data_IF_161817577646
#
_entry.id   IF_161817577646
#
_cell.length_a   1.000
_cell.length_b   1.000
_cell.length_c   1.000
_cell.angle_alpha   90.00
_cell.angle_beta   90.00
_cell.angle_gamma   90.00
#
_symmetry.space_group_name_H-M   'P 1'
#
loop_
_entity.id
_entity.type
_entity.pdbx_description
1 polymer ?
#
# COMPACT_ATOMS: atom_id res chain seq x y z
N UNK A 1 3.63 -28.10 14.79
CA UNK A 1 4.27 -27.45 15.72
C UNK A 1 3.63 -26.92 16.96
N UNK A 2 2.82 -26.96 16.80
CA UNK A 2 1.96 -26.04 18.17
C UNK A 2 1.92 -27.20 19.38
N UNK A 3 1.36 -29.03 19.08
CA UNK A 3 1.32 -30.09 19.39
C UNK A 3 3.12 -30.23 20.43
N UNK A 4 3.23 -29.70 19.29
CA UNK A 4 5.14 -30.02 20.19
C UNK A 4 5.41 -28.89 20.81
N UNK A 5 4.02 -27.69 21.50
CA UNK A 5 4.79 -26.95 22.31
C UNK A 5 5.88 -25.32 21.33
N UNK A 6 5.68 -25.53 20.03
CA UNK A 6 6.18 -24.27 19.27
C UNK A 6 5.33 -23.34 19.60
N UNK A 7 6.01 -22.30 19.57
CA UNK A 7 4.51 -20.92 19.19
C UNK A 7 5.28 -19.90 18.20
N UNK A 8 3.94 -19.51 17.66
CA UNK A 8 3.92 -18.71 16.08
C UNK A 8 3.73 -17.49 16.38
N UNK A 9 4.23 -16.67 15.52
CA UNK A 9 4.53 -14.71 15.21
C UNK A 9 3.56 -14.59 14.01
N UNK A 10 2.39 -14.40 13.72
CA UNK A 10 2.69 -13.40 12.38
C UNK A 10 2.95 -12.47 12.02
N UNK A 11 3.75 -11.90 11.17
CA UNK A 11 4.64 -11.23 11.11
C UNK A 11 4.74 -10.72 9.56
N UNK A 12 4.25 -9.58 9.41
CA UNK A 12 3.70 -8.43 8.41
C UNK A 12 2.67 -9.53 7.55
N UNK A 13 1.78 -10.04 7.54
CA UNK A 13 0.82 -11.10 6.95
C UNK A 13 0.21 -12.09 8.18
N UNK A 14 -1.26 -11.75 7.87
CA UNK A 14 -2.27 -12.58 9.09
C UNK A 14 -2.24 -13.91 8.31
N UNK A 15 -2.13 -14.99 8.54
CA UNK A 15 -2.35 -16.04 8.48
C UNK A 15 -3.84 -16.77 8.84
N UNK A 16 -4.76 -16.33 7.93
CA UNK A 16 -6.56 -16.49 8.13
C UNK A 16 -6.30 -17.78 9.10
N UNK A 17 -6.93 -18.47 10.09
CA UNK A 17 -7.19 -19.35 10.69
C UNK A 17 -6.29 -19.93 11.72
N UNK A 18 -5.21 -19.36 11.50
CA UNK A 18 -3.88 -19.57 11.90
C UNK A 18 -3.74 -19.63 13.73
N UNK A 19 -2.50 -20.03 14.63
CA UNK A 19 -2.87 -20.30 15.74
C UNK A 19 -1.79 -19.23 16.19
N UNK A 20 -1.54 -18.12 16.10
CA UNK A 20 -0.36 -17.37 16.41
C UNK A 20 -0.39 -17.12 17.49
N UNK A 21 0.29 -16.30 18.34
CA UNK A 21 0.08 -15.99 19.45
C UNK A 21 -0.33 -14.80 19.47
N UNK A 22 0.69 -13.67 18.53
CA UNK A 22 0.60 -12.03 18.36
C UNK A 22 0.66 -12.09 16.78
N UNK A 23 -0.19 -10.97 16.48
CA UNK A 23 0.10 -10.19 14.85
C UNK A 23 0.78 -9.04 15.29
N UNK A 24 2.36 -9.26 14.34
CA UNK A 24 2.96 -7.74 14.45
C UNK A 24 2.80 -7.35 13.04
N UNK A 25 2.59 -5.93 12.76
CA UNK A 25 2.10 -5.34 11.26
C UNK A 25 2.13 -4.65 11.10
N UNK A 26 2.05 -3.76 9.70
CA UNK A 26 1.67 -2.31 9.48
C UNK A 26 0.37 -1.97 9.95
N UNK A 27 -0.41 -0.74 10.23
CA UNK A 27 -1.69 -0.98 10.21
C UNK A 27 -2.12 -0.52 8.35
N UNK A 28 -2.21 -1.69 8.18
CA UNK A 28 -3.09 -1.96 6.72
C UNK A 28 -4.16 -0.78 6.11
N UNK A 29 -5.42 -0.65 7.51
CA UNK A 29 -6.57 0.06 7.10
C UNK A 29 -5.53 1.71 6.88
N UNK A 30 -4.29 1.95 7.98
CA UNK A 30 -4.42 3.51 8.11
C UNK A 30 -3.34 3.57 6.61
N UNK A 31 -3.06 2.53 5.74
CA UNK A 31 -2.18 2.46 4.77
C UNK A 31 -3.24 2.66 3.35
N UNK A 32 -4.46 1.98 3.31
CA UNK A 32 -5.31 2.24 2.70
C UNK A 32 -6.08 3.54 2.26
N UNK A 33 -6.14 4.34 3.81
CA UNK A 33 -6.47 5.40 3.88
C UNK A 33 -5.56 6.92 3.39
N UNK A 34 -4.82 6.53 4.04
CA UNK A 34 -3.03 7.18 3.23
C UNK A 34 -3.58 7.12 1.96
N UNK A 35 -3.47 6.35 1.03
CA UNK A 35 -3.60 6.12 -0.45
C UNK A 35 -4.90 6.72 -1.23
N UNK A 36 -5.84 6.40 -0.60
CA UNK A 36 -6.97 7.25 -1.01
C UNK A 36 -7.00 8.28 -1.12
N UNK A 37 -6.57 9.14 0.12
CA UNK A 37 -6.11 10.60 0.83
C UNK A 37 -5.31 11.30 -0.21
N UNK A 38 -4.41 10.48 -0.61
CA UNK A 38 -3.07 11.32 -1.68
C UNK A 38 -4.05 11.06 -2.65
N UNK A 39 -4.54 10.02 -3.26
CA UNK A 39 -5.36 10.79 -4.54
C UNK A 39 -6.18 11.42 -4.15
N UNK A 40 -7.19 11.54 -3.33
CA UNK A 40 -7.89 12.48 -3.23
C UNK A 40 -7.03 13.99 -3.41
N UNK A 41 -6.40 14.24 -2.50
CA UNK A 41 -5.96 15.41 -2.24
C UNK A 41 -5.35 16.11 -3.69
N UNK A 42 -4.84 14.89 -4.59
CA UNK A 42 -4.27 15.65 -6.29
C UNK A 42 -5.52 15.87 -6.80
N UNK A 43 -6.72 15.45 -6.71
CA UNK A 43 -7.73 15.33 -7.55
C UNK A 43 -8.24 16.84 -7.07
N UNK A 44 -8.34 17.69 -6.10
CA UNK A 44 -9.19 19.02 -5.87
C UNK A 44 -8.81 19.65 -6.62
N UNK A 45 -10.71 20.18 -6.90
CA UNK A 45 -10.90 21.16 -7.86
C UNK A 45 -11.30 20.07 -9.00
N UNK A 46 -10.73 19.17 -9.48
CA UNK A 46 -12.03 18.41 -9.98
C UNK A 46 -13.13 18.50 -9.93
N UNK A 47 -14.08 18.05 -10.53
CA UNK A 47 -16.05 18.11 -10.44
C UNK A 47 -15.57 16.61 -10.86
N UNK A 48 -16.44 15.68 -10.07
CA UNK A 48 -16.67 14.34 -9.81
C UNK A 48 -15.53 13.39 -10.67
N UNK A 49 -14.25 13.66 -10.15
CA UNK A 49 -13.55 12.54 -10.78
C UNK A 49 -13.50 11.24 -10.97
N UNK A 50 -13.26 10.48 -12.04
CA UNK A 50 -13.09 8.95 -11.96
C UNK A 50 -12.02 8.27 -11.45
N UNK A 51 -12.63 7.73 -10.25
CA UNK A 51 -11.41 7.08 -9.56
C UNK A 51 -11.40 5.55 -9.83
N UNK A 52 -10.48 5.02 -10.23
CA UNK A 52 -10.26 3.45 -10.42
C UNK A 52 -8.93 2.81 -9.03
N UNK A 53 -9.41 1.99 -8.41
CA UNK A 53 -8.91 1.01 -7.69
C UNK A 53 -8.30 -0.20 -8.65
N UNK A 54 -6.68 -0.56 -7.50
CA UNK A 54 -6.16 -1.69 -8.17
C UNK A 54 -5.86 -2.43 -6.58
N UNK A 55 -6.39 -3.62 -6.33
CA UNK A 55 -6.17 -4.19 -5.02
C UNK A 55 -4.91 -4.72 -5.20
N UNK A 56 -4.34 -5.44 -3.70
CA UNK A 56 -3.72 -6.33 -3.92
C UNK A 56 -3.72 -8.01 -3.99
N UNK A 57 -2.96 -8.76 -3.68
CA UNK A 57 -3.56 -10.01 -4.22
C UNK A 57 -4.96 -10.93 -3.47
N UNK A 58 -5.62 -11.71 -4.19
CA UNK A 58 -6.68 -11.53 -3.24
C UNK A 58 -6.50 -12.96 -2.35
N UNK A 59 -5.27 -13.44 -2.14
CA UNK A 59 -5.21 -14.17 -1.13
C UNK A 59 -4.24 -13.91 -0.30
N UNK A 60 -4.13 -12.82 -0.03
CA UNK A 60 -3.67 -12.01 1.00
C UNK A 60 -4.42 -11.16 2.00
N UNK A 61 -4.68 -11.47 3.33
CA UNK A 61 -5.75 -10.71 4.21
C UNK A 61 -5.09 -9.31 4.29
N UNK A 62 -3.74 -8.76 3.68
CA UNK A 62 -2.86 -7.58 3.57
C UNK A 62 -3.95 -6.50 2.52
N UNK A 63 -4.41 -7.06 1.31
CA UNK A 63 -5.02 -6.54 0.40
C UNK A 63 -6.09 -5.80 1.21
N UNK A 64 -7.06 -6.66 1.69
CA UNK A 64 -7.99 -6.43 2.21
C UNK A 64 -8.50 -5.82 3.33
N UNK A 65 -7.68 -5.44 4.26
CA UNK A 65 -6.92 -4.35 4.81
C UNK A 65 -6.83 -2.83 4.78
N UNK A 66 -5.86 -2.73 3.42
CA UNK A 66 -5.90 -1.72 2.60
C UNK A 66 -7.04 -1.41 1.89
N UNK A 67 -7.82 -2.38 1.24
CA UNK A 67 -9.52 -1.97 0.76
C UNK A 67 -10.22 -1.59 1.72
N UNK A 68 -10.09 -2.04 2.90
CA UNK A 68 -11.31 -1.56 4.25
C UNK A 68 -10.26 0.14 4.73
N UNK A 69 -9.36 0.39 4.07
CA UNK A 69 -9.34 1.68 4.68
C UNK A 69 -9.60 2.94 3.19
N UNK A 70 -9.50 1.91 2.03
CA UNK A 70 -9.59 3.37 0.59
C UNK A 70 -11.50 2.73 0.60
N UNK A 71 -12.03 1.98 1.50
CA UNK A 71 -13.54 1.73 1.17
C UNK A 71 -13.95 2.85 2.24
N UNK A 72 -13.36 3.20 3.80
CA UNK A 72 -13.55 3.83 4.45
C UNK A 72 -13.76 5.35 4.18
N UNK A 73 -12.72 6.13 2.99
CA UNK A 73 -13.04 7.00 2.88
C UNK A 73 -13.39 6.97 1.39
N UNK A 74 -13.36 6.35 0.32
CA UNK A 74 -14.10 6.44 -0.67
C UNK A 74 -15.49 6.31 -1.09
N UNK A 75 -16.05 5.46 -0.17
CA UNK A 75 -17.34 4.65 -0.58
C UNK A 75 -18.46 5.98 0.12
N UNK A 76 -18.13 6.93 0.95
CA UNK A 76 -18.77 8.05 1.33
C UNK A 76 -18.75 9.01 0.38
N UNK A 77 -17.73 9.17 -0.51
CA UNK A 77 -17.94 10.32 -1.66
C UNK A 77 -18.20 9.90 -2.69
N UNK A 78 -18.28 8.31 -3.18
CA UNK A 78 -18.99 7.63 -4.00
C UNK A 78 -20.63 7.86 -4.00
N UNK A 79 -21.09 7.29 -2.32
CA UNK A 79 -22.68 7.64 -2.22
C UNK A 79 -23.07 9.05 -2.88
N UNK A 80 -22.12 9.90 -2.27
CA UNK A 80 -22.35 11.36 -1.98
C UNK A 80 -22.32 11.57 -3.71
N UNK A 81 -21.54 11.03 -4.89
CA UNK A 81 -21.78 11.42 -5.90
C UNK A 81 -20.35 12.84 -6.41
N UNK A 82 -19.66 12.62 -5.45
CA UNK A 82 -18.85 13.90 -5.41
C UNK A 82 -17.52 13.85 -6.67
N UNK A 83 -17.24 11.75 -6.20
CA UNK A 83 -16.47 11.30 -7.12
C UNK A 83 -17.00 10.39 -7.79
N UNK A 84 -16.89 9.54 -8.92
CA UNK A 84 -17.40 8.50 -9.64
C UNK A 84 -16.51 7.30 -9.48
N UNK A 85 -17.31 6.29 -9.21
CA UNK A 85 -16.36 5.18 -8.80
C UNK A 85 -16.44 4.70 -10.35
N UNK A 86 -15.02 4.46 -10.54
CA UNK A 86 -14.30 3.56 -11.13
C UNK A 86 -14.45 1.80 -11.25
N UNK A 87 -13.83 1.54 -12.41
CA UNK A 87 -13.42 -0.26 -12.01
C UNK A 87 -12.62 -0.05 -10.93
N UNK A 88 -12.74 -1.32 -10.71
CA UNK A 88 -12.20 -1.81 -9.12
C UNK A 88 -11.86 -3.31 -9.32
N UNK A 89 -10.69 -3.81 -9.25
CA UNK A 89 -10.33 -4.78 -8.85
C UNK A 89 -8.91 -5.71 -8.41
N UNK A 90 -8.46 -6.57 -7.86
CA UNK A 90 -7.78 -7.18 -7.55
C UNK A 90 -6.41 -8.09 -8.32
N UNK A 91 -5.15 -7.55 -8.05
CA UNK A 91 -3.98 -7.69 -8.97
C UNK A 91 -3.60 -9.10 -8.32
N UNK A 92 -3.51 -10.29 -8.54
CA UNK A 92 -2.97 -11.70 -8.27
C UNK A 92 -2.00 -11.97 -7.88
N UNK A 93 -1.32 -12.04 -7.01
CA UNK A 93 0.26 -12.09 -6.74
C UNK A 93 0.95 -10.74 -6.42
N UNK A 94 -0.09 -9.57 -6.47
CA UNK A 94 0.59 -8.29 -6.53
C UNK A 94 1.66 -8.00 -7.66
N UNK A 95 1.73 -8.83 -8.50
CA UNK A 95 2.75 -8.53 -9.90
C UNK A 95 2.02 -7.82 -10.60
N UNK A 96 3.03 -6.77 -11.33
CA UNK A 96 3.18 -5.58 -12.34
C UNK A 96 2.82 -6.31 -13.17
N UNK A 97 3.05 -7.55 -13.89
CA UNK A 97 2.84 -8.30 -14.63
C UNK A 97 0.98 -8.70 -15.22
N UNK A 98 0.42 -8.76 -13.99
CA UNK A 98 -0.81 -8.79 -13.47
C UNK A 98 -1.51 -7.40 -13.39
N UNK A 99 -0.81 -6.47 -13.05
CA UNK A 99 -1.57 -4.84 -13.04
C UNK A 99 -1.67 -4.64 -14.55
N UNK A 100 -0.75 -5.14 -15.50
CA UNK A 100 -1.06 -4.25 -16.70
C UNK A 100 -2.47 -4.22 -17.60
N UNK A 101 -2.36 -5.70 -18.25
CA UNK A 101 -3.69 -6.44 -18.66
C UNK A 101 -4.90 -5.63 -17.93
N UNK A 102 -5.03 -5.75 -16.71
CA UNK A 102 -6.20 -5.16 -15.73
C UNK A 102 -6.35 -3.77 -15.90
N UNK A 103 -5.37 -3.42 -15.93
CA UNK A 103 -5.28 -1.30 -15.89
C UNK A 103 -6.23 -1.15 -17.51
N UNK A 104 -4.87 -2.24 -18.23
CA UNK A 104 -5.53 -1.54 -19.77
C UNK A 104 -7.09 -2.12 -20.27
N UNK A 105 -7.46 -3.33 -19.41
CA UNK A 105 -9.01 -3.14 -19.77
C UNK A 105 -9.64 -2.30 -19.20
N UNK A 106 -9.30 -1.44 -17.51
CA UNK A 106 -10.01 -0.52 -16.95
C UNK A 106 -10.07 0.75 -18.02
N UNK A 107 -9.29 0.92 -18.42
CA UNK A 107 -8.88 2.05 -19.66
C UNK A 107 -10.53 2.01 -20.86
N UNK A 108 -10.09 0.69 -21.35
CA UNK A 108 -10.81 0.33 -22.30
C UNK A 108 -12.30 0.63 -21.99
N UNK A 109 -12.90 0.24 -20.71
CA UNK A 109 -14.08 0.31 -20.37
C UNK A 109 -14.51 1.09 -20.20
N UNK A 110 -13.50 2.39 -19.93
CA UNK A 110 -13.67 3.98 -19.23
C UNK A 110 -13.58 4.85 -20.72
N UNK A 111 -13.06 4.46 -21.84
CA UNK A 111 -13.14 5.16 -22.77
C UNK A 111 -11.78 6.48 -22.67
N UNK A 112 -11.21 5.73 -21.58
CA UNK A 112 -9.46 6.39 -20.84
C UNK A 112 -9.86 7.36 -20.11
N UNK A 113 -11.11 7.21 -19.75
CA UNK A 113 -11.62 8.09 -18.74
C UNK A 113 -11.37 7.83 -17.09
N UNK A 114 -10.07 7.61 -16.66
CA UNK A 114 -10.16 7.51 -15.16
C UNK A 114 -9.32 8.50 -14.72
N UNK A 115 -9.62 9.55 -14.06
CA UNK A 115 -8.95 10.34 -13.20
C UNK A 115 -7.77 10.39 -12.60
N UNK A 116 -8.13 9.26 -11.79
CA UNK A 116 -7.15 9.11 -10.56
C UNK A 116 -7.19 7.51 -10.04
N UNK A 117 -5.95 6.92 -9.84
CA UNK A 117 -6.20 5.61 -9.43
C UNK A 117 -5.18 5.16 -7.80
N UNK A 118 -6.02 4.40 -7.39
CA UNK A 118 -5.78 3.79 -5.87
C UNK A 118 -4.97 2.67 -5.82
N UNK A 119 -3.62 2.74 -6.26
CA UNK A 119 -3.13 1.29 -6.65
C UNK A 119 -2.24 0.97 -5.00
N UNK A 120 -2.26 -0.47 -4.79
CA UNK A 120 -2.04 -1.53 -3.18
C UNK A 120 -0.71 -1.09 -3.35
N UNK A 121 0.53 -1.16 -4.54
CA UNK A 121 1.57 -0.81 -3.97
C UNK A 121 2.24 -0.71 -5.28
N UNK A 122 3.22 -0.10 -5.16
CA UNK A 122 4.46 0.27 -6.13
C UNK A 122 4.98 0.07 -7.49
N UNK A 123 4.54 -1.83 -7.27
CA UNK A 123 4.89 -2.56 -8.57
C UNK A 123 3.39 -2.23 -9.04
N UNK A 124 2.50 -2.46 -8.80
CA UNK A 124 1.31 -1.83 -9.05
C UNK A 124 0.62 -0.89 -10.19
N UNK A 125 1.37 0.04 -9.38
CA UNK A 125 1.85 1.50 -9.73
C UNK A 125 2.91 1.86 -10.66
N UNK A 126 4.11 0.66 -10.84
CA UNK A 126 4.47 1.62 -11.62
C UNK A 126 3.79 0.65 -13.05
N UNK A 127 3.18 -0.32 -13.19
CA UNK A 127 2.50 -1.33 -14.51
C UNK A 127 1.30 -0.54 -14.70
N UNK A 128 0.82 0.47 -13.79
CA UNK A 128 -0.30 1.92 -14.22
C UNK A 128 0.77 2.83 -15.12
N UNK A 129 1.76 3.32 -14.68
CA UNK A 129 2.68 4.60 -14.85
C UNK A 129 3.07 3.70 -16.54
N UNK A 130 3.53 2.32 -16.74
CA UNK A 130 3.94 1.88 -17.75
C UNK A 130 2.86 2.19 -18.59
N UNK A 131 1.69 1.65 -18.57
CA UNK A 131 -0.02 1.30 -19.05
C UNK A 131 0.29 2.99 -19.96
N UNK A 132 0.11 3.90 -19.25
CA UNK A 132 0.06 5.29 -19.75
C UNK A 132 0.88 5.77 -20.23
N UNK A 133 2.14 5.74 -20.09
CA UNK A 133 3.62 5.78 -20.99
C UNK A 133 3.20 4.96 -22.63
N UNK A 134 3.12 3.95 -22.24
CA UNK A 134 2.79 3.41 -23.86
C UNK A 134 1.50 3.68 -24.91
N UNK A 135 0.67 4.17 -23.51
CA UNK A 135 -0.95 4.70 -24.67
C UNK A 135 -0.36 6.39 -24.69
N UNK A 136 1.06 6.32 -24.78
CA UNK A 136 0.55 8.25 -24.85
C UNK A 136 -0.13 9.30 -23.84
N UNK A 137 -0.72 8.41 -22.52
CA UNK A 137 -1.34 9.07 -21.90
C UNK A 137 -0.64 9.50 -20.69
N UNK A 138 -1.63 11.23 -20.32
CA UNK A 138 -0.73 12.39 -19.57
C UNK A 138 -0.68 11.17 -17.88
N UNK A 139 0.59 11.47 -17.17
CA UNK A 139 -0.12 11.26 -15.79
C UNK A 139 -1.43 11.83 -14.88
N UNK A 140 -1.92 10.77 -14.08
CA UNK A 140 -2.81 10.69 -13.54
C UNK A 140 -2.36 10.61 -11.61
N UNK A 141 -3.40 11.40 -11.02
CA UNK A 141 -3.24 10.83 -9.50
C UNK A 141 -2.82 9.28 -8.82
N UNK A 142 -1.93 9.10 -8.28
CA UNK A 142 -1.81 7.52 -8.58
C UNK A 142 -1.13 7.34 -6.61
N UNK A 143 -1.71 6.52 -5.88
CA UNK A 143 -1.17 5.81 -5.09
C UNK A 143 0.02 5.10 -5.59
N UNK A 144 1.04 4.62 -4.45
CA UNK A 144 1.29 3.32 -4.17
C UNK A 144 1.99 2.67 -2.66
N UNK A 145 2.47 1.79 -2.23
CA UNK A 145 3.20 1.37 -0.96
C UNK A 145 4.37 0.82 -1.58
N UNK A 146 5.29 0.33 -0.52
CA UNK A 146 6.44 0.05 -0.14
C UNK A 146 7.94 1.12 -0.48
N UNK A 147 7.38 2.37 -1.01
CA UNK A 147 8.31 3.40 -0.90
C UNK A 147 9.48 2.73 -1.91
N UNK A 148 8.98 1.85 -2.83
CA UNK A 148 10.21 1.53 -3.50
C UNK A 148 11.49 2.38 -4.16
N UNK A 149 12.06 2.31 -4.92
CA UNK A 149 13.22 3.12 -5.77
C UNK A 149 12.79 3.46 -6.49
N UNK A 150 11.91 2.76 -7.34
CA UNK A 150 11.40 3.40 -8.65
C UNK A 150 9.74 3.56 -8.20
N UNK A 151 9.30 3.20 -7.28
CA UNK A 151 8.12 4.08 -6.85
C UNK A 151 8.26 5.71 -6.79
N UNK A 152 9.69 5.96 -6.11
CA UNK A 152 10.31 7.40 -5.80
C UNK A 152 10.53 7.62 -6.79
N UNK A 153 11.18 7.32 -7.86
CA UNK A 153 11.35 7.55 -8.93
C UNK A 153 10.13 8.21 -9.64
N UNK A 154 9.37 7.24 -9.84
CA UNK A 154 7.99 8.00 -10.41
C UNK A 154 7.26 9.33 -9.81
N UNK A 155 7.32 8.80 -8.03
CA UNK A 155 6.86 10.21 -7.67
C UNK A 155 7.86 11.64 -8.13
N UNK A 156 9.48 11.32 -7.90
CA UNK A 156 10.25 12.49 -8.10
C UNK A 156 9.86 13.29 -10.06
N UNK A 157 9.73 12.33 -10.60
CA UNK A 157 9.02 12.85 -11.52
C UNK A 157 7.97 12.81 -12.40
N UNK A 158 7.07 13.20 -11.11
CA UNK A 158 5.74 13.33 -11.79
C UNK A 158 4.44 12.30 -12.12
N UNK A 159 4.82 11.21 -11.83
CA UNK A 159 4.15 9.87 -13.07
C UNK A 159 3.31 9.02 -11.47
N UNK A 160 3.53 9.40 -10.78
CA UNK A 160 3.06 9.02 -8.89
C UNK A 160 2.84 10.30 -8.04
N UNK A 161 1.84 9.99 -7.16
CA UNK A 161 1.68 11.23 -6.58
C UNK A 161 1.96 11.17 -5.27
N UNK A 162 2.13 9.59 -4.78
CA UNK A 162 2.60 9.29 -3.16
C UNK A 162 3.33 7.87 -3.44
N UNK A 163 3.51 7.14 -2.15
CA UNK A 163 3.60 6.23 -2.04
C UNK A 163 3.75 5.89 -0.25
N UNK A 164 3.14 5.01 0.22
CA UNK A 164 2.97 4.55 2.00
C UNK A 164 4.36 4.22 2.07
N UNK A 165 5.01 4.64 2.82
CA UNK A 165 6.56 4.10 3.76
C UNK A 165 6.04 3.16 5.10
N UNK A 166 6.86 2.13 5.13
CA UNK A 166 6.42 1.32 6.41
C UNK A 166 8.10 1.08 6.48
N UNK A 167 8.28 1.66 7.83
CA UNK A 167 9.91 1.08 8.35
C UNK A 167 10.06 0.27 8.33
N UNK A 168 10.28 -1.05 7.96
CA UNK A 168 10.54 -2.53 8.07
C UNK A 168 11.58 -2.45 9.21
N UNK A 169 12.74 -1.94 9.51
CA UNK A 169 13.26 -2.63 10.74
C UNK A 169 12.70 -2.23 12.31
N UNK A 170 11.77 -1.36 12.01
CA UNK A 170 10.66 -1.02 13.41
C UNK A 170 9.99 -2.64 13.80
N UNK A 171 9.02 -3.09 13.09
CA UNK A 171 8.66 -4.18 12.86
C UNK A 171 9.43 -5.54 12.89
N UNK A 172 10.57 -5.54 12.47
CA UNK A 172 11.67 -6.63 12.31
C UNK A 172 11.41 -6.61 14.26
N UNK A 173 12.15 -5.58 15.07
CA UNK A 173 12.58 -5.06 15.90
C UNK A 173 11.82 -5.63 17.05
N UNK A 174 10.27 -5.09 16.78
CA UNK A 174 8.99 -5.95 17.11
C UNK A 174 8.16 -7.31 17.41
N UNK A 175 8.69 -7.88 16.47
CA UNK A 175 8.68 -9.27 16.16
C UNK A 175 9.34 -9.78 16.59
N UNK A 176 10.59 -10.10 17.06
CA UNK A 176 11.78 -10.43 17.84
C UNK A 176 11.90 -9.96 19.24
N UNK A 177 11.44 -8.84 19.47
CA UNK A 177 10.64 -8.45 21.18
C UNK A 177 9.37 -9.35 21.72
N UNK A 178 9.02 -9.18 20.91
CA UNK A 178 7.56 -10.85 20.89
C UNK A 178 7.99 -12.48 20.74
N UNK A 179 8.86 -12.55 20.39
CA UNK A 179 9.41 -13.57 19.89
C UNK A 179 10.30 -14.32 21.07
N UNK A 180 11.23 -13.20 22.28
CA UNK A 180 11.95 -13.26 22.90
C UNK A 180 10.57 -13.37 24.49
N UNK A 181 9.64 -12.43 24.38
CA UNK A 181 8.54 -12.41 25.06
C UNK A 181 8.01 -13.49 25.59
N UNK A 182 7.97 -14.41 24.34
CA UNK A 182 6.68 -15.71 24.22
C UNK A 182 7.87 -16.80 24.85
N UNK A 183 9.28 -16.79 24.19
CA UNK A 183 10.02 -18.12 24.82
C UNK A 183 10.13 -17.56 26.46
N UNK A 184 10.34 -17.03 26.85
CA UNK A 184 10.28 -16.16 28.49
C UNK A 184 8.82 -16.54 29.15
N UNK A 185 7.94 -17.10 28.26
CA UNK A 185 6.53 -16.93 28.94
C UNK A 185 5.06 -16.21 28.74
N UNK A 186 6.22 -14.88 28.40
CA UNK A 186 5.64 -13.37 29.12
C UNK A 186 4.60 -12.91 27.78
N UNK A 187 3.65 -12.07 27.99
CA UNK A 187 3.18 -11.66 26.87
C UNK A 187 3.57 -10.81 26.09
N UNK A 188 3.65 -10.87 24.59
CA UNK A 188 4.21 -9.79 23.70
C UNK A 188 3.30 -8.37 24.20
N UNK A 189 4.08 -7.23 23.72
CA UNK A 189 3.70 -5.59 23.92
C UNK A 189 2.07 -6.27 22.70
N UNK A 190 1.06 -5.06 22.72
CA UNK A 190 0.00 -5.36 21.91
C UNK A 190 -0.58 -3.64 22.33
N UNK A 191 -0.79 -3.09 21.12
CA UNK A 191 -1.83 -2.44 21.11
C UNK A 191 -3.31 -2.17 20.46
N UNK A 192 -3.50 -3.54 20.47
CA UNK A 192 -5.30 -3.94 19.90
C UNK A 192 -5.10 -5.12 19.89
N UNK A 193 -6.37 -5.67 18.68
CA UNK A 193 -6.43 -6.99 18.12
C UNK A 193 -6.73 -7.16 16.37
N UNK A 194 -7.10 -7.69 15.95
CA UNK A 194 -7.20 -8.23 14.44
C UNK A 194 -8.19 -9.67 14.50
N UNK A 195 -9.40 -9.30 13.95
CA UNK A 195 -10.21 -10.61 13.75
C UNK A 195 -9.54 -11.50 12.99
N UNK A 196 -9.44 -12.82 13.50
CA UNK A 196 -8.94 -14.15 12.72
C UNK A 196 -9.47 -15.18 12.80
N UNK A 197 -10.84 -15.14 11.21
CA UNK A 197 -11.81 -15.84 11.94
C UNK A 197 -13.16 -15.45 12.91
N UNK A 198 -13.35 -16.22 13.92
CA UNK A 198 -13.95 -16.02 14.84
C UNK A 198 -13.28 -15.65 16.19
N UNK A 199 -11.63 -15.59 16.47
CA UNK A 199 -10.69 -15.67 17.45
C UNK A 199 -9.87 -13.78 17.08
N UNK A 200 -10.46 -13.17 18.44
CA UNK A 200 -9.61 -12.12 18.44
C UNK A 200 -7.62 -12.16 18.81
N UNK A 201 -7.29 -12.24 18.01
CA UNK A 201 -5.79 -12.23 17.60
C UNK A 201 -4.93 -10.72 17.88
N UNK A 202 -4.68 -10.73 19.23
CA UNK A 202 -3.34 -9.86 19.84
C UNK A 202 -2.58 -9.60 19.10
N UNK A 203 -2.56 -8.11 18.56
CA UNK A 203 -2.15 -7.46 17.44
C UNK A 203 -1.37 -6.27 17.98
N UNK A 204 0.67 -6.16 17.44
CA UNK A 204 1.02 -4.84 17.42
C UNK A 204 1.37 -4.28 16.16
N UNK A 205 0.14 -2.67 15.89
CA UNK A 205 0.46 -2.62 14.60
C UNK A 205 1.34 -1.17 14.59
N UNK A 206 1.72 -0.86 13.72
CA UNK A 206 3.11 0.20 13.74
C UNK A 206 2.32 1.07 12.64
N UNK A 207 2.95 2.47 12.90
CA UNK A 207 2.37 3.44 11.90
C UNK A 207 3.14 3.57 10.70
N UNK A 208 2.54 4.41 10.08
CA UNK A 208 2.53 4.39 8.47
C UNK A 208 2.95 5.77 7.66
N UNK A 209 3.42 5.87 7.03
CA UNK A 209 4.23 7.36 6.43
C UNK A 209 4.13 7.62 5.17
N UNK A 210 2.83 8.71 5.05
CA UNK A 210 3.03 8.82 3.30
C UNK A 210 4.32 9.97 3.06
N UNK A 211 4.71 9.40 1.60
CA UNK A 211 5.97 9.58 1.30
C UNK A 211 5.13 10.42 -0.36
N UNK A 212 6.02 11.67 -0.90
CA UNK A 212 5.30 12.35 -1.86
C UNK A 212 6.66 13.21 -2.19
N UNK A 213 6.69 13.89 -3.13
CA UNK A 213 7.50 14.80 -3.78
C UNK A 213 8.53 15.56 -2.55
N UNK A 214 7.52 15.77 -2.06
CA UNK A 214 7.85 17.01 -1.09
C UNK A 214 8.81 16.45 0.35
N UNK A 215 8.55 15.02 0.84
CA UNK A 215 9.55 14.65 1.45
C UNK A 215 9.87 12.95 1.46
N UNK A 216 10.22 12.91 0.29
CA UNK A 216 11.06 11.56 0.03
C UNK A 216 12.18 11.62 0.55
N UNK A 217 13.09 12.83 0.37
CA UNK A 217 14.59 12.59 1.46
C UNK A 217 14.68 12.08 2.53
N UNK A 218 13.46 12.38 3.16
CA UNK A 218 13.22 11.24 4.27
C UNK A 218 14.01 9.79 4.25
N UNK A 219 13.34 9.23 3.10
CA UNK A 219 14.10 7.95 3.16
C UNK A 219 15.37 7.48 3.28
N UNK A 220 16.04 8.70 2.43
CA UNK A 220 17.35 8.86 2.62
C UNK A 220 18.24 9.15 3.85
N UNK A 221 17.23 9.56 4.91
CA UNK A 221 17.58 10.13 5.79
C UNK A 221 17.20 9.07 7.48
N UNK A 222 16.44 8.29 7.07
CA UNK A 222 16.07 7.09 7.55
C UNK A 222 16.92 5.46 7.38
N UNK A 223 17.96 5.81 6.30
CA UNK A 223 18.92 4.72 5.48
C UNK A 223 18.11 3.53 4.38
N UNK A 224 16.12 3.91 4.66
CA UNK A 224 15.94 2.92 3.98
C UNK A 224 16.25 2.97 2.48
N UNK A 225 16.54 4.06 1.71
CA UNK A 225 17.37 3.80 0.21
C UNK A 225 18.25 5.15 0.51
N UNK A 226 19.05 4.29 -0.71
CA UNK A 226 20.62 5.44 -0.83
C UNK A 226 20.15 6.21 -1.69
N UNK A 227 20.24 7.50 -2.05
CA UNK A 227 20.22 8.49 -2.59
C UNK A 227 20.20 8.10 -3.74
N UNK A 228 21.80 7.03 -4.40
CA UNK A 228 22.12 7.10 -5.49
C UNK A 228 21.24 5.66 -6.68
N UNK A 229 20.41 5.19 -5.52
CA UNK A 229 19.60 4.43 -5.76
C UNK A 229 17.92 5.08 -6.64
N UNK A 230 17.89 6.27 -6.06
CA UNK A 230 16.75 6.87 -6.63
C UNK A 230 17.71 8.28 -7.66
N UNK A 231 18.79 8.65 -7.39
CA UNK A 231 19.09 10.14 -8.44
C UNK A 231 20.07 9.60 -9.42
N UNK A 232 19.44 8.26 -9.95
CA UNK A 232 20.38 8.41 -11.15
C UNK A 232 19.38 8.12 -12.45
N UNK A 233 20.40 8.09 -13.55
CA UNK A 233 19.84 7.97 -14.89
C UNK A 233 19.17 9.49 -15.31
N UNK A 234 18.24 9.23 -15.80
CA UNK A 234 17.29 10.65 -16.05
C UNK A 234 16.74 11.19 -15.02
N UNK A 235 17.07 10.28 -13.92
CA UNK A 235 16.10 10.59 -12.79
C UNK A 235 16.87 11.82 -11.70
N UNK A 236 18.20 11.93 -11.89
CA UNK A 236 19.46 12.75 -11.33
C UNK A 236 18.61 14.59 -11.64
N UNK A 237 17.79 14.77 -12.82
CA UNK A 237 17.29 16.29 -12.99
C UNK A 237 16.24 16.47 -11.98
N UNK A 238 15.14 15.35 -11.52
CA UNK A 238 14.62 15.69 -10.46
C UNK A 238 14.87 15.64 -9.04
N UNK A 239 15.87 15.37 -8.47
CA UNK A 239 16.65 15.08 -7.28
C UNK A 239 16.93 16.44 -6.87
N UNK A 240 16.23 17.06 -5.56
CA UNK A 240 16.67 17.63 -4.79
C UNK A 240 18.14 17.57 -4.09
#
# INVERSE_FOLDING_TARGET
>A
FAKAGGVSIDYDRQVVGGIAKVYVAFDGVAVGAAQANGVLKALKGKSKPVVGELWGGPTDQNAYWFKSGNDKILNPLFKKGTITKGPQQFVPDWLATNAAPIFTQMLLKTGNKIDGVVAANDNIAGAVVATLKAKHLTPIPLSGQDATAAGVQNIISGWQTMTVYKYVPDEARAAAAAAVALLHGKKPKTNGFRLNGKKKEPTLTLPVISITKANYTRLFKDGFLKRSEVCNGVYKQYCK
#
